data_IF_129191351807
#
_entry.id   IF_129191351807
#
_cell.length_a   1.000
_cell.length_b   1.000
_cell.length_c   1.000
_cell.angle_alpha   90.00
_cell.angle_beta   90.00
_cell.angle_gamma   90.00
#
_symmetry.space_group_name_H-M   'P 1'
#
loop_
_entity.id
_entity.type
_entity.pdbx_description
1 polymer ?
#
# COMPACT_ATOMS: atom_id res chain seq x y z
N UNK A 1 10.12 13.78 -3.83
CA UNK A 1 9.43 12.45 -3.46
C UNK A 1 8.23 12.97 -3.12
N UNK A 2 6.90 12.57 -4.34
CA UNK A 2 6.11 12.25 -4.32
C UNK A 2 5.16 10.94 -3.30
N UNK A 3 3.79 11.40 -3.04
CA UNK A 3 3.18 10.14 -2.60
C UNK A 3 3.26 8.64 -2.62
N UNK A 4 2.94 8.80 -4.22
CA UNK A 4 2.92 7.64 -5.15
C UNK A 4 4.42 6.92 -4.72
N UNK A 5 5.69 8.05 -4.49
CA UNK A 5 7.07 7.05 -4.27
C UNK A 5 7.29 7.01 -2.91
N UNK A 6 6.89 7.37 -1.84
CA UNK A 6 6.81 6.80 -0.79
C UNK A 6 6.15 5.84 -0.87
N UNK A 7 4.90 5.05 -0.86
CA UNK A 7 4.41 3.87 -0.77
C UNK A 7 5.15 2.88 -1.67
N UNK A 8 5.53 3.41 -3.05
CA UNK A 8 6.57 2.28 -4.17
C UNK A 8 7.71 2.01 -3.00
N UNK A 9 8.95 3.02 -2.68
CA UNK A 9 9.64 2.64 -1.90
C UNK A 9 9.51 1.93 -0.83
N UNK A 10 8.15 2.04 -0.07
CA UNK A 10 7.76 1.41 1.37
C UNK A 10 7.48 -0.13 0.81
N UNK A 11 6.87 -0.29 0.16
CA UNK A 11 6.45 -1.67 -0.71
C UNK A 11 8.02 -2.49 -1.07
N UNK A 12 8.85 -1.82 -2.03
CA UNK A 12 10.10 -2.25 -2.07
C UNK A 12 11.16 -2.96 -1.14
N UNK A 13 10.87 -1.88 0.00
CA UNK A 13 11.62 -2.27 0.99
C UNK A 13 11.06 -3.44 2.14
N UNK A 14 9.92 -3.47 2.39
CA UNK A 14 8.87 -4.13 3.44
C UNK A 14 8.06 -5.17 2.39
N UNK A 15 8.37 -4.99 0.99
CA UNK A 15 6.86 -6.13 0.87
C UNK A 15 5.02 -5.85 0.60
N UNK A 16 5.42 -5.34 1.68
CA UNK A 16 3.52 -4.71 1.57
C UNK A 16 3.25 -3.46 2.61
N UNK A 17 2.29 -3.17 2.57
CA UNK A 17 1.39 -1.55 3.40
C UNK A 17 0.44 -1.69 3.51
N UNK A 18 -0.01 -0.99 4.51
CA UNK A 18 -1.51 -1.23 4.78
C UNK A 18 -2.08 0.65 4.56
N UNK A 19 -3.59 1.04 4.70
CA UNK A 19 -3.97 2.45 4.74
C UNK A 19 -3.06 2.66 6.10
N UNK A 20 -3.41 2.16 7.52
CA UNK A 20 -2.91 2.87 8.47
C UNK A 20 -1.11 3.07 8.77
N UNK A 21 -0.90 2.35 7.98
CA UNK A 21 0.74 2.17 8.06
C UNK A 21 0.88 3.86 7.07
N UNK A 22 0.38 3.78 5.90
CA UNK A 22 0.60 4.88 4.72
C UNK A 22 -0.10 6.35 5.53
N UNK A 23 -0.82 6.34 6.31
CA UNK A 23 -1.87 7.46 7.08
C UNK A 23 -0.50 8.02 8.25
N UNK A 24 0.07 7.13 8.93
CA UNK A 24 1.04 7.79 10.40
C UNK A 24 2.24 7.61 9.72
N UNK A 25 2.57 6.94 9.10
CA UNK A 25 4.27 6.81 8.82
C UNK A 25 4.21 8.48 7.72
N UNK A 26 3.34 8.29 6.76
CA UNK A 26 3.75 8.82 5.74
C UNK A 26 2.98 9.99 5.20
N UNK A 27 1.88 10.44 6.20
CA UNK A 27 0.77 11.13 5.88
C UNK A 27 -0.53 11.21 4.80
N UNK A 28 -0.26 9.96 4.63
CA UNK A 28 -1.16 9.89 3.20
C UNK A 28 -2.17 9.44 3.50
N UNK A 29 -3.52 10.30 3.32
CA UNK A 29 -4.52 10.05 3.55
C UNK A 29 -5.56 9.77 2.35
N UNK A 30 -5.63 9.79 0.96
CA UNK A 30 -6.42 9.32 0.06
C UNK A 30 -5.43 8.24 -0.75
N UNK A 31 -4.68 7.25 0.14
CA UNK A 31 -4.30 6.29 0.19
C UNK A 31 -4.66 5.11 -1.29
N UNK A 32 -5.89 4.59 -1.04
CA UNK A 32 -6.22 4.10 -2.33
C UNK A 32 -6.31 5.01 -3.80
N UNK A 33 -6.37 5.81 -3.74
CA UNK A 33 -5.76 7.01 -4.90
C UNK A 33 -4.65 6.59 -5.39
N UNK A 34 -3.54 7.05 -4.48
CA UNK A 34 -2.26 6.28 -4.76
C UNK A 34 -2.21 4.72 -5.12
N UNK A 35 -3.03 3.92 -4.78
CA UNK A 35 -2.22 2.54 -5.10
C UNK A 35 -2.95 2.71 -6.47
N UNK A 36 -4.36 3.34 -6.92
CA UNK A 36 -4.38 3.55 -8.91
C UNK A 36 -3.62 4.16 -9.41
N UNK A 37 -2.82 5.24 -8.96
CA UNK A 37 -1.74 5.73 -9.82
C UNK A 37 -0.81 4.63 -9.92
N UNK A 38 -0.22 3.76 -8.57
CA UNK A 38 0.62 2.91 -9.20
C UNK A 38 0.39 1.75 -9.88
N UNK A 39 -1.04 1.42 -10.14
CA UNK A 39 -1.59 0.72 -11.56
C UNK A 39 -1.55 1.05 -12.60
N UNK A 40 -1.72 2.64 -12.69
CA UNK A 40 -1.83 3.22 -13.83
C UNK A 40 0.13 3.12 -14.46
N UNK A 41 1.10 3.49 -13.34
CA UNK A 41 2.47 3.03 -13.59
C UNK A 41 2.61 1.81 -14.08
N UNK A 42 1.67 0.93 -13.81
CA UNK A 42 1.93 -0.74 -14.40
C UNK A 42 2.46 -1.25 -13.50
N UNK A 43 2.62 -0.95 -12.23
CA UNK A 43 2.55 -1.79 -11.24
C UNK A 43 1.09 -2.80 -10.43
N UNK A 44 1.77 -4.38 -10.33
CA UNK A 44 0.47 -5.12 -10.10
C UNK A 44 0.46 -5.37 -8.51
N UNK A 45 -0.28 -4.97 -8.10
CA UNK A 45 -0.70 -4.92 -6.13
C UNK A 45 -2.08 -5.57 -6.59
N UNK A 46 -1.53 -6.56 -5.19
CA UNK A 46 -2.14 -7.74 -4.47
C UNK A 46 -2.83 -7.09 -3.02
N UNK A 47 -4.33 -6.99 -2.91
CA UNK A 47 -4.52 -6.78 -1.71
C UNK A 47 -5.21 -8.54 -1.03
N UNK A 48 -4.77 -8.59 0.42
CA UNK A 48 -5.28 -9.48 1.09
C UNK A 48 -5.61 -8.99 2.36
N UNK A 49 -7.50 -9.67 2.36
CA UNK A 49 -7.95 -9.19 3.28
C UNK A 49 -7.69 -9.83 4.95
N UNK A 50 -7.48 -8.89 6.16
CA UNK A 50 -6.85 -9.45 7.25
C UNK A 50 -7.69 -8.95 8.62
N UNK A 51 -7.91 -10.04 9.54
CA UNK A 51 -8.26 -9.51 10.82
C UNK A 51 -7.43 -9.29 11.74
N UNK A 52 -7.48 -8.34 12.68
CA UNK A 52 -6.67 -7.85 13.82
C UNK A 52 -6.82 -8.86 14.97
N UNK A 53 -6.06 -9.67 15.40
CA UNK A 53 -6.27 -10.49 16.31
C UNK A 53 -6.90 -9.75 17.48
N UNK A 54 -6.55 -8.79 18.08
CA UNK A 54 -6.59 -7.90 19.28
C UNK A 54 -7.90 -7.29 19.47
N UNK A 55 -7.94 -6.02 18.33
CA UNK A 55 -9.11 -5.32 18.03
C UNK A 55 -10.73 -6.30 17.20
N UNK A 56 -10.15 -7.10 16.57
CA UNK A 56 -11.04 -7.79 15.47
C UNK A 56 -11.43 -6.72 14.04
N UNK A 57 -10.86 -5.88 14.29
CA UNK A 57 -11.02 -5.06 13.00
C UNK A 57 -10.19 -5.94 11.70
N UNK A 58 -11.07 -5.84 10.57
CA UNK A 58 -10.81 -6.21 9.53
C UNK A 58 -10.32 -4.92 8.37
N UNK A 59 -9.26 -5.34 7.96
CA UNK A 59 -7.71 -4.46 6.95
C UNK A 59 -7.87 -5.20 6.03
N UNK A 60 -7.36 -4.23 4.65
CA UNK A 60 -6.39 -4.75 3.60
C UNK A 60 -5.21 -4.59 3.67
N UNK A 61 -4.23 -5.46 3.81
CA UNK A 61 -2.51 -5.23 3.34
C UNK A 61 -2.46 -5.90 1.89
N UNK A 62 -1.87 -4.29 1.03
CA UNK A 62 -1.46 -4.34 0.01
C UNK A 62 0.09 -4.99 0.03
N UNK A 63 0.51 -5.89 -1.10
CA UNK A 63 1.46 -6.96 -1.74
C UNK A 63 1.95 -6.11 -3.34
N UNK A 64 3.19 -6.12 -3.59
CA UNK A 64 3.91 -5.60 -4.38
C UNK A 64 4.06 -6.89 -4.81
N UNK A 65 3.63 -7.10 -6.55
CA UNK A 65 3.30 -8.79 -7.17
C UNK A 65 4.46 -8.39 -7.88
N UNK A 66 4.36 -7.22 -8.67
CA UNK A 66 5.13 -7.55 -9.99
C UNK A 66 5.15 -5.50 -10.53
N UNK A 67 6.15 -5.17 -11.43
CA UNK A 67 6.32 -3.99 -11.38
C UNK A 67 6.33 -3.58 -13.36
N UNK A 68 6.74 -2.50 -13.77
CA UNK A 68 6.38 -2.41 -14.84
C UNK A 68 7.77 -2.71 -15.51
N UNK A 69 8.40 -3.62 -16.54
CA UNK A 69 9.55 -3.68 -17.57
C UNK A 69 9.98 -2.52 -17.74
#
# INVERSE_FOLDING_TARGET
MTQVEKILKHLKANGSITQREAYLDYGIQSFHRRLTDLRDLGYRLRGEMRKHKTTGQEYTRYFLVDGPR
#
